data_IF_337114104756
#
_entry.id   IF_337114104756
#
_cell.length_a   1.000
_cell.length_b   1.000
_cell.length_c   1.000
_cell.angle_alpha   90.00
_cell.angle_beta   90.00
_cell.angle_gamma   90.00
#
_symmetry.space_group_name_H-M   'P 1'
#
loop_
_entity.id
_entity.type
_entity.pdbx_description
1 polymer ?
#
# COMPACT_ATOMS: atom_id res chain seq x y z
N UNK A 1 -6.61 -12.88 -19.03
CA UNK A 1 -7.17 -12.54 -17.49
C UNK A 1 -6.06 -11.66 -17.02
N UNK A 2 -5.15 -11.80 -17.25
CA UNK A 2 -3.84 -11.76 -16.73
C UNK A 2 -3.29 -10.19 -16.86
N UNK A 3 -3.73 -9.70 -18.14
CA UNK A 3 -3.14 -8.21 -18.34
C UNK A 3 -3.82 -7.09 -17.33
N UNK A 4 -5.70 -6.99 -17.67
CA UNK A 4 -5.57 -6.01 -16.41
C UNK A 4 -5.46 -6.32 -15.21
N UNK A 5 -5.11 -7.32 -14.79
CA UNK A 5 -4.46 -7.58 -13.06
C UNK A 5 -3.35 -6.82 -13.21
N UNK A 6 -2.33 -7.08 -14.09
CA UNK A 6 -0.84 -6.54 -13.96
C UNK A 6 -1.08 -4.89 -13.93
N UNK A 7 -2.16 -4.58 -15.31
CA UNK A 7 -2.14 -3.01 -15.48
C UNK A 7 -3.00 -2.37 -13.88
N UNK A 8 -4.10 -3.00 -13.17
CA UNK A 8 -4.41 -2.77 -11.89
C UNK A 8 -3.51 -2.25 -11.03
N UNK A 9 -2.96 -3.65 -11.06
CA UNK A 9 -1.35 -3.71 -9.67
C UNK A 9 -0.42 -2.43 -9.69
N UNK A 10 -0.42 -2.47 -11.11
CA UNK A 10 0.91 -1.21 -11.42
C UNK A 10 0.33 0.73 -11.12
N UNK A 11 -1.08 0.49 -11.47
CA UNK A 11 -1.58 1.34 -11.12
C UNK A 11 -1.97 1.99 -9.66
N UNK A 12 -1.95 0.57 -8.91
CA UNK A 12 -2.23 0.88 -7.70
C UNK A 12 -1.19 1.13 -6.82
N UNK A 13 0.42 0.83 -7.16
CA UNK A 13 1.56 0.78 -6.56
C UNK A 13 1.65 2.35 -7.37
N UNK A 14 1.35 2.79 -8.22
CA UNK A 14 1.75 4.38 -8.77
C UNK A 14 1.08 5.35 -7.58
N UNK A 15 -0.31 5.14 -7.48
CA UNK A 15 -0.80 6.15 -6.81
C UNK A 15 -0.11 6.08 -5.45
N UNK A 16 -0.42 4.85 -4.80
CA UNK A 16 0.31 4.86 -3.52
C UNK A 16 1.39 5.40 -3.43
N UNK A 17 2.43 5.35 -4.05
CA UNK A 17 4.19 5.77 -4.25
C UNK A 17 3.71 7.33 -4.30
N UNK A 18 2.89 7.55 -5.55
CA UNK A 18 2.98 9.27 -6.02
C UNK A 18 1.35 10.06 -4.65
N UNK A 19 1.22 9.47 -4.03
CA UNK A 19 0.61 10.15 -2.64
C UNK A 19 1.48 10.07 -1.64
N UNK A 20 2.75 9.37 -1.02
CA UNK A 20 2.92 9.57 -0.24
C UNK A 20 4.36 10.33 -0.36
N UNK A 21 5.18 10.31 -1.69
CA UNK A 21 6.03 11.43 -2.19
C UNK A 21 5.30 12.67 -2.33
N UNK A 22 4.53 13.22 -2.52
CA UNK A 22 3.76 14.59 -2.65
C UNK A 22 3.52 14.90 -0.83
N UNK A 23 3.15 14.30 -0.03
CA UNK A 23 2.83 14.27 1.17
C UNK A 23 4.22 14.66 1.69
N UNK A 24 5.73 14.15 1.23
CA UNK A 24 6.91 14.13 1.94
C UNK A 24 7.48 15.53 1.57
N UNK A 25 7.49 15.41 -0.31
CA UNK A 25 8.01 16.65 -0.67
C UNK A 25 6.95 18.12 0.03
N UNK A 26 6.12 18.04 0.51
CA UNK A 26 4.87 19.19 1.00
C UNK A 26 5.72 19.90 2.07
N UNK A 27 5.78 18.34 3.46
CA UNK A 27 6.36 18.63 4.34
C UNK A 27 7.87 18.76 4.75
N UNK A 28 8.64 18.60 3.53
CA UNK A 28 9.82 18.34 3.57
C UNK A 28 10.23 17.56 4.82
N UNK A 29 9.83 16.62 4.37
CA UNK A 29 10.13 15.05 5.68
C UNK A 29 10.90 14.39 4.79
N UNK A 30 11.76 13.69 5.06
CA UNK A 30 12.81 12.67 3.97
C UNK A 30 11.45 11.15 4.54
N UNK A 31 11.15 10.42 3.80
CA UNK A 31 10.70 9.12 3.78
C UNK A 31 10.76 8.35 3.17
N UNK A 32 9.48 7.27 2.76
CA UNK A 32 10.35 6.11 1.95
C UNK A 32 9.81 6.13 0.67
N UNK A 33 9.19 7.60 0.18
CA UNK A 33 8.66 7.67 -1.29
C UNK A 33 9.65 8.54 -1.75
N UNK A 34 10.63 9.82 -1.14
CA UNK A 34 11.98 10.24 -1.45
C UNK A 34 12.87 9.04 -1.54
N UNK A 35 12.67 8.06 -0.71
CA UNK A 35 14.20 7.24 -0.85
C UNK A 35 13.86 6.35 -1.89
N UNK A 36 13.13 5.79 -2.26
CA UNK A 36 12.52 5.32 -3.24
C UNK A 36 12.55 5.84 -4.79
N UNK A 37 12.46 6.86 -4.92
CA UNK A 37 12.96 7.90 -6.39
C UNK A 37 14.22 7.85 -5.92
N UNK A 38 15.16 8.15 -5.13
CA UNK A 38 16.40 8.46 -5.40
C UNK A 38 17.05 6.56 -5.64
N UNK A 39 16.83 5.48 -4.90
CA UNK A 39 16.72 4.61 -5.45
C UNK A 39 16.14 4.05 -6.92
N UNK A 40 15.41 4.54 -7.41
CA UNK A 40 15.08 4.53 -9.10
C UNK A 40 15.87 5.10 -9.53
N UNK A 41 16.28 6.57 -9.19
CA UNK A 41 17.14 7.17 -10.06
C UNK A 41 19.07 6.40 -10.06
N UNK A 42 19.10 6.58 -8.73
CA UNK A 42 20.52 5.69 -8.70
C UNK A 42 20.40 4.19 -9.80
N UNK A 43 19.38 3.15 -9.99
CA UNK A 43 18.86 2.48 -10.11
C UNK A 43 19.39 1.19 -9.35
N UNK A 44 18.95 1.10 -8.04
CA UNK A 44 19.64 0.26 -6.90
C UNK A 44 18.15 -0.40 -6.86
N UNK A 45 18.31 -1.64 -7.49
CA UNK A 45 16.72 -2.75 -7.58
C UNK A 45 16.70 -3.33 -6.25
N UNK A 46 18.30 -3.67 -5.55
CA UNK A 46 17.72 -4.41 -4.09
C UNK A 46 16.89 -3.19 -2.84
N UNK A 47 17.36 -1.65 -3.20
CA UNK A 47 16.87 -1.03 -2.07
C UNK A 47 15.46 -0.71 -2.71
N UNK A 48 14.82 -0.54 -3.77
CA UNK A 48 13.70 -0.44 -4.23
C UNK A 48 12.86 -1.77 -4.03
N UNK A 49 13.48 -3.04 -3.90
CA UNK A 49 12.77 -4.37 -3.88
C UNK A 49 12.68 -4.64 -2.37
N UNK A 50 13.87 -3.90 -1.82
CA UNK A 50 13.33 -3.85 0.10
C UNK A 50 12.25 -2.99 0.36
N UNK A 51 12.20 -1.55 -0.34
CA UNK A 51 11.27 -0.88 0.47
C UNK A 51 9.78 -1.12 -0.40
N UNK A 52 9.76 -1.23 -1.12
CA UNK A 52 8.03 -2.46 -2.10
C UNK A 52 7.78 -3.07 -0.81
N UNK A 53 9.17 -4.07 -0.76
CA UNK A 53 8.46 -5.47 0.53
C UNK A 53 7.75 -4.88 1.85
N UNK A 54 9.36 -4.16 2.25
CA UNK A 54 8.76 -3.36 3.84
C UNK A 54 7.23 -2.27 3.70
N UNK A 55 6.78 -1.87 2.48
CA UNK A 55 5.54 -1.19 2.28
C UNK A 55 4.74 -2.18 2.10
N UNK A 56 4.55 -3.37 1.51
CA UNK A 56 3.71 -4.24 1.43
C UNK A 56 3.25 -5.29 3.15
N UNK A 57 4.47 -5.54 3.74
CA UNK A 57 3.90 -6.19 5.21
C UNK A 57 3.50 -4.37 6.16
N UNK A 58 3.70 -3.61 5.76
CA UNK A 58 3.02 -2.37 6.35
C UNK A 58 1.90 -2.38 6.32
N UNK A 59 1.39 -2.59 4.95
CA UNK A 59 0.07 -2.24 4.31
C UNK A 59 -0.74 -3.72 5.00
N UNK A 60 -0.34 -5.05 4.92
CA UNK A 60 -0.88 -6.40 5.52
C UNK A 60 -1.01 -5.95 6.99
N UNK A 61 -0.19 -5.09 7.37
CA UNK A 61 -0.55 -5.18 9.14
C UNK A 61 -1.49 -4.02 9.34
N UNK A 62 -1.23 -3.32 8.89
CA UNK A 62 -2.61 -1.96 8.84
C UNK A 62 -4.09 -3.09 8.35
N UNK A 63 -4.07 -3.90 7.54
CA UNK A 63 -5.43 -4.57 6.90
C UNK A 63 -5.48 -5.26 8.07
N UNK A 64 -4.73 -6.33 8.44
CA UNK A 64 -4.86 -7.63 9.95
C UNK A 64 -5.46 -6.40 10.89
N UNK A 65 -4.64 -5.58 10.83
CA UNK A 65 -5.37 -4.34 12.35
C UNK A 65 -6.43 -4.10 12.15
N UNK A 66 -7.13 -3.61 10.85
CA UNK A 66 -8.70 -3.06 10.29
C UNK A 66 -9.38 -4.41 11.04
N UNK A 67 -9.11 -5.36 9.81
CA UNK A 67 -9.73 -6.71 10.03
C UNK A 67 -9.66 -7.12 11.67
N UNK A 68 -9.60 -6.97 12.34
CA UNK A 68 -9.26 -7.08 13.56
C UNK A 68 -10.05 -5.99 14.40
N UNK A 69 -10.07 -4.92 14.39
CA UNK A 69 -10.90 -3.49 14.70
C UNK A 69 -12.12 -3.62 14.40
N UNK A 70 -12.23 -4.06 13.06
CA UNK A 70 -13.91 -4.49 12.57
C UNK A 70 -14.55 -5.55 12.85
N UNK A 71 -13.90 -6.48 13.04
CA UNK A 71 -14.60 -7.77 13.90
C UNK A 71 -14.43 -7.45 15.12
N UNK A 72 -14.36 -6.49 15.49
CA UNK A 72 -14.97 -6.36 17.40
C UNK A 72 -15.64 -5.39 17.17
N UNK A 73 -15.50 -3.98 16.49
CA UNK A 73 -16.43 -2.69 16.28
C UNK A 73 -17.41 -3.27 15.40
N UNK A 74 -17.31 -4.11 14.49
CA UNK A 74 -19.06 -4.11 13.99
C UNK A 74 -19.20 -6.15 13.63
N UNK A 75 -20.25 -6.30 14.94
CA UNK A 75 -20.56 -7.62 14.65
C UNK A 75 -22.02 -7.71 13.59
N UNK A 76 -22.07 -6.39 13.01
CA UNK A 76 -23.48 -6.23 11.74
C UNK A 76 -22.89 -7.07 10.58
N UNK A 77 -21.77 -7.36 10.07
CA UNK A 77 -21.26 -8.53 9.17
C UNK A 77 -22.17 -9.43 9.10
N UNK A 78 -22.78 -10.09 10.34
CA UNK A 78 -22.95 -11.73 10.34
C UNK A 78 -24.39 -12.18 9.59
N UNK A 79 -25.16 -11.03 9.39
CA UNK A 79 -26.75 -10.59 9.07
C UNK A 79 -26.89 -10.53 7.64
N UNK A 80 -25.63 -10.48 6.94
CA UNK A 80 -25.85 -10.58 5.08
C UNK A 80 -25.56 -12.12 5.16
N UNK A 81 -25.84 -13.00 5.77
CA UNK A 81 -25.99 -14.09 4.82
C UNK A 81 -27.68 -14.89 5.42
N UNK A 82 -28.60 -14.10 5.56
CA UNK A 82 -30.10 -14.75 5.40
C UNK A 82 -30.87 -14.41 4.84
N UNK A 83 -30.88 -13.21 3.91
CA UNK A 83 -31.42 -12.49 2.69
C UNK A 83 -31.45 -13.07 1.36
N UNK A 84 -31.70 -14.03 0.46
CA UNK A 84 -32.32 -14.61 -0.79
C UNK A 84 -31.26 -15.22 -1.49
#
# INVERSE_FOLDING_TARGET
>A
VLLPMATRFGLRLASMITGALVVETIFAYPGLGTLLFNAIAMRDLPLIQGIVLFSALAVLGINLALDLLYGRLDPRIKEVNHGR
#
